data_IF_754490569004
#
_entry.id   IF_754490569004
#
_cell.length_a   1.000
_cell.length_b   1.000
_cell.length_c   1.000
_cell.angle_alpha   90.00
_cell.angle_beta   90.00
_cell.angle_gamma   90.00
#
_symmetry.space_group_name_H-M   'P 1'
#
loop_
_entity.id
_entity.type
_entity.pdbx_description
1 polymer ?
#
# COMPACT_ATOMS: atom_id res chain seq x y z
N UNK A 1 -4.99 -19.41 17.76
CA UNK A 1 -4.46 -18.20 18.16
C UNK A 1 -4.25 -16.87 17.32
N UNK A 2 -4.72 -15.78 17.19
CA UNK A 2 -5.19 -14.65 16.62
C UNK A 2 -3.74 -14.30 16.20
N UNK A 3 -3.24 -14.68 14.92
CA UNK A 3 -1.73 -14.27 13.98
C UNK A 3 -1.88 -13.11 13.47
N UNK A 4 -0.98 -12.18 13.43
CA UNK A 4 -0.95 -10.95 13.01
C UNK A 4 0.08 -10.48 11.83
N UNK A 5 -0.16 -9.88 10.52
CA UNK A 5 0.22 -9.77 9.41
C UNK A 5 1.54 -8.30 9.46
N UNK A 6 2.79 -8.81 9.04
CA UNK A 6 3.68 -7.60 8.58
C UNK A 6 4.45 -8.26 7.42
N UNK A 7 4.00 -7.07 5.90
CA UNK A 7 4.23 -7.76 4.74
C UNK A 7 3.41 -9.51 4.45
N UNK A 8 4.59 -10.02 4.23
CA UNK A 8 4.10 -11.77 3.99
C UNK A 8 3.92 -12.35 4.84
N UNK A 9 4.25 -12.20 6.34
CA UNK A 9 4.80 -12.85 7.16
C UNK A 9 3.53 -13.08 8.46
N UNK A 10 3.58 -13.81 9.53
CA UNK A 10 2.51 -14.07 10.36
C UNK A 10 3.13 -14.55 11.35
N UNK A 11 3.13 -13.81 12.80
CA UNK A 11 3.28 -13.47 13.42
C UNK A 11 2.55 -13.87 14.96
N UNK A 12 2.38 -14.81 16.11
CA UNK A 12 1.36 -14.99 16.58
C UNK A 12 1.19 -14.10 17.85
N UNK A 13 1.88 -12.76 18.09
CA UNK A 13 1.57 -11.88 19.16
C UNK A 13 1.34 -10.12 18.56
N UNK A 14 0.85 -9.51 18.76
CA UNK A 14 0.86 -7.95 18.31
C UNK A 14 2.34 -6.98 18.24
N UNK A 15 2.75 -7.39 19.75
CA UNK A 15 4.02 -6.92 20.15
C UNK A 15 5.09 -7.81 19.20
N UNK A 16 4.86 -8.60 18.64
CA UNK A 16 6.23 -9.38 18.03
C UNK A 16 5.80 -8.61 16.15
N UNK A 17 4.94 -8.97 15.89
CA UNK A 17 4.59 -7.72 14.50
C UNK A 17 5.29 -6.19 14.93
N UNK A 18 4.43 -6.09 15.80
CA UNK A 18 5.27 -4.28 15.90
C UNK A 18 6.62 -3.95 16.50
N UNK A 19 7.12 -4.89 17.02
CA UNK A 19 9.03 -5.06 17.42
C UNK A 19 9.43 -5.41 15.72
N UNK A 20 8.63 -6.26 15.14
CA UNK A 20 9.33 -6.29 13.63
C UNK A 20 9.16 -4.85 12.46
N UNK A 21 8.02 -4.42 12.80
CA UNK A 21 7.82 -3.14 11.73
C UNK A 21 8.81 -1.96 12.53
N UNK A 22 8.83 -1.84 13.79
CA UNK A 22 9.87 -0.58 14.85
C UNK A 22 11.28 -1.15 14.25
N UNK A 23 11.46 -2.31 14.03
CA UNK A 23 12.64 -2.89 13.41
C UNK A 23 13.36 -2.72 12.12
N UNK A 24 12.50 -2.30 11.35
CA UNK A 24 12.68 -1.53 9.98
C UNK A 24 13.01 0.00 10.03
N UNK A 25 12.91 0.64 10.88
CA UNK A 25 13.00 1.65 10.95
C UNK A 25 14.45 2.43 11.78
N UNK A 26 14.53 1.07 12.76
CA UNK A 26 16.02 1.65 13.63
C UNK A 26 17.20 1.94 12.37
N UNK A 27 17.60 3.31 12.94
CA UNK A 27 19.14 3.14 12.39
C UNK A 27 19.39 3.86 11.32
N UNK A 28 17.46 4.23 10.55
CA UNK A 28 17.32 5.13 9.38
C UNK A 28 17.86 6.61 9.83
N UNK A 29 18.19 7.48 8.83
CA UNK A 29 18.37 8.49 9.19
C UNK A 29 17.39 9.70 8.49
N UNK A 30 16.71 9.96 9.36
CA UNK A 30 15.76 10.91 8.16
C UNK A 30 16.13 12.84 8.38
N UNK A 31 15.78 13.57 7.40
CA UNK A 31 16.05 14.72 7.68
C UNK A 31 14.58 15.32 8.25
N UNK A 32 14.47 16.30 9.52
CA UNK A 32 13.96 17.14 9.90
C UNK A 32 14.20 18.45 10.02
N UNK A 33 13.11 19.46 9.23
CA UNK A 33 13.73 21.14 9.59
C UNK A 33 15.10 21.23 9.83
N UNK A 34 15.46 20.59 8.71
CA UNK A 34 17.15 21.17 7.71
C UNK A 34 18.40 20.57 8.66
N UNK A 35 17.99 19.25 9.54
CA UNK A 35 18.65 18.32 10.27
C UNK A 35 18.44 17.15 10.23
N UNK A 36 19.91 16.48 10.15
CA UNK A 36 19.68 14.88 9.91
C UNK A 36 19.36 14.60 11.56
N UNK A 37 18.70 13.51 11.15
CA UNK A 37 17.88 12.55 12.94
C UNK A 37 18.46 10.96 12.78
N UNK A 38 19.08 10.24 13.52
CA UNK A 38 18.94 8.93 13.68
C UNK A 38 17.58 8.56 14.40
N UNK A 39 17.33 7.49 13.74
CA UNK A 39 15.66 7.17 14.13
C UNK A 39 16.46 5.48 15.60
N UNK A 40 15.76 5.80 16.63
CA UNK A 40 15.69 5.00 17.72
C UNK A 40 14.65 4.61 18.39
N UNK A 41 14.63 3.86 18.73
CA UNK A 41 13.57 3.06 19.92
C UNK A 41 13.22 3.45 21.39
N UNK A 42 11.68 4.33 21.56
CA UNK A 42 12.46 4.27 22.86
C UNK A 42 11.33 3.74 23.48
N UNK A 43 9.70 2.67 22.95
CA UNK A 43 9.01 2.18 23.52
C UNK A 43 8.48 1.05 22.41
N UNK A 44 7.88 0.30 22.36
CA UNK A 44 7.04 -0.18 21.85
C UNK A 44 5.91 -1.20 22.63
N UNK A 45 5.01 -0.81 22.16
CA UNK A 45 3.57 -1.15 22.72
C UNK A 45 2.47 -2.04 21.66
N UNK A 46 1.95 -2.82 21.90
CA UNK A 46 0.56 -3.54 20.52
C UNK A 46 0.32 -2.33 19.95
N UNK A 47 0.02 -1.60 20.55
CA UNK A 47 -1.31 -0.11 19.47
C UNK A 47 -0.20 0.89 19.05
N UNK A 48 1.38 0.96 19.72
CA UNK A 48 1.78 2.05 19.38
C UNK A 48 3.55 1.53 19.78
N UNK A 49 3.94 2.52 18.85
CA UNK A 49 5.81 2.85 18.57
C UNK A 49 6.35 3.86 18.87
N UNK A 50 7.28 4.27 19.62
CA UNK A 50 7.73 5.62 20.29
C UNK A 50 8.86 5.70 19.70
N UNK A 51 9.22 6.57 18.65
CA UNK A 51 10.41 6.30 18.07
C UNK A 51 11.24 8.06 18.74
N UNK A 52 12.59 8.01 19.26
CA UNK A 52 13.07 8.78 19.33
C UNK A 52 14.07 9.35 18.05
N UNK A 53 14.17 10.76 17.55
CA UNK A 53 14.81 11.49 16.22
C UNK A 53 16.03 11.91 17.31
N UNK A 54 17.00 11.34 17.25
CA UNK A 54 18.05 11.44 17.57
C UNK A 54 19.12 12.97 16.59
N UNK A 55 19.28 13.90 16.88
CA UNK A 55 20.11 14.89 15.82
C UNK A 55 21.41 14.34 15.63
N UNK A 56 22.22 14.38 14.51
CA UNK A 56 23.42 14.12 14.38
C UNK A 56 23.78 14.84 14.66
N UNK A 57 24.03 16.47 14.36
CA UNK A 57 25.06 17.23 15.09
C UNK A 57 25.15 17.51 16.83
N UNK A 58 24.60 16.80 17.27
CA UNK A 58 23.98 17.20 18.55
C UNK A 58 23.16 17.95 18.84
N UNK A 59 21.98 17.35 19.98
CA UNK A 59 20.86 18.18 20.42
C UNK A 59 19.78 17.26 21.28
N UNK A 60 18.90 17.73 21.87
CA UNK A 60 17.80 17.28 22.33
C UNK A 60 16.67 16.27 21.38
N UNK A 61 16.50 15.07 21.88
CA UNK A 61 15.57 14.00 21.55
C UNK A 61 14.80 14.30 21.01
N UNK A 62 14.30 14.38 19.97
CA UNK A 62 12.55 14.48 19.85
C UNK A 62 11.63 13.16 19.65
N UNK A 63 10.35 13.07 20.48
CA UNK A 63 10.11 11.61 20.32
C UNK A 63 8.84 11.94 19.25
N UNK A 64 8.57 10.79 18.74
CA UNK A 64 7.66 10.77 17.91
C UNK A 64 6.58 9.17 18.05
N UNK A 65 5.45 9.15 18.21
CA UNK A 65 4.22 7.88 18.71
C UNK A 65 4.02 8.05 17.35
N UNK A 66 4.33 6.42 16.71
CA UNK A 66 3.71 6.51 16.04
C UNK A 66 2.68 5.38 16.28
N UNK A 67 1.09 5.77 15.81
CA UNK A 67 -0.30 4.57 15.86
C UNK A 67 0.41 3.25 15.06
N UNK A 68 0.03 2.06 15.56
CA UNK A 68 0.16 0.58 14.91
C UNK A 68 -0.84 -0.20 15.12
N UNK A 69 -1.70 -0.25 14.37
CA UNK A 69 -2.80 -1.41 14.40
C UNK A 69 -2.09 -3.14 13.07
N UNK A 70 -2.45 -3.51 13.88
CA UNK A 70 -1.98 -5.13 13.58
C UNK A 70 -3.10 -5.37 12.46
N UNK A 71 -2.59 -5.96 11.23
CA UNK A 71 -3.59 -6.60 10.75
C UNK A 71 -3.45 -8.18 10.88
N UNK A 72 -4.75 -8.72 10.48
CA UNK A 72 -4.78 -10.21 11.06
C UNK A 72 -4.32 -10.36 9.80
N UNK A 73 -3.65 -12.04 9.90
CA UNK A 73 -2.85 -12.95 9.34
C UNK A 73 -3.95 -13.47 7.94
N UNK A 74 -3.26 -13.05 6.74
CA UNK A 74 -4.16 -13.73 5.44
C UNK A 74 -5.58 -12.59 5.71
N UNK A 75 -5.17 -11.74 5.77
CA UNK A 75 -6.23 -10.23 5.82
C UNK A 75 -6.38 -10.87 3.88
N UNK A 76 -5.45 -10.58 3.04
CA UNK A 76 -5.69 -10.93 1.40
C UNK A 76 -5.16 -12.49 0.91
N UNK A 77 -6.19 -13.36 0.82
CA UNK A 77 -6.40 -14.37 0.19
C UNK A 77 -5.83 -14.76 -1.27
N UNK A 78 -5.61 -15.77 -1.73
CA UNK A 78 -5.61 -15.73 -3.03
C UNK A 78 -7.01 -15.94 -4.26
N UNK A 79 -7.87 -16.26 -3.64
CA UNK A 79 -9.48 -16.02 -4.23
C UNK A 79 -9.33 -14.56 -3.96
N UNK A 80 -9.29 -13.33 -2.87
CA UNK A 80 -9.37 -12.24 -3.15
C UNK A 80 -8.78 -11.53 -4.18
N UNK A 81 -7.67 -12.03 -4.37
CA UNK A 81 -6.65 -11.29 -5.86
C UNK A 81 -7.51 -11.77 -7.20
N UNK A 82 -8.06 -12.96 -7.02
CA UNK A 82 -8.68 -13.53 -8.30
C UNK A 82 -9.88 -13.05 -8.78
N UNK A 83 -10.94 -12.56 -7.40
CA UNK A 83 -11.81 -11.83 -7.75
C UNK A 83 -11.80 -10.40 -7.72
N UNK A 84 -10.62 -9.63 -7.17
CA UNK A 84 -10.41 -8.29 -7.95
C UNK A 84 -9.32 -8.31 -9.07
N UNK A 85 -8.76 -9.32 -9.24
CA UNK A 85 -8.33 -9.24 -11.01
C UNK A 85 -9.63 -9.25 -12.07
N UNK A 86 -10.79 -10.19 -11.43
CA UNK A 86 -11.72 -10.02 -12.48
C UNK A 86 -12.55 -9.07 -12.44
N UNK A 87 -12.71 -8.13 -11.47
CA UNK A 87 -13.65 -6.79 -11.88
C UNK A 87 -12.34 -6.08 -12.67
N UNK A 88 -10.98 -5.98 -12.36
CA UNK A 88 -10.36 -5.52 -13.43
C UNK A 88 -10.33 -5.77 -15.02
N UNK A 89 -10.58 -7.02 -15.12
CA UNK A 89 -10.82 -7.74 -16.42
C UNK A 89 -12.01 -7.20 -16.59
N UNK A 90 -13.09 -7.70 -16.23
CA UNK A 90 -14.36 -7.22 -16.44
C UNK A 90 -14.67 -5.68 -17.27
N UNK A 91 -13.51 -4.57 -16.86
CA UNK A 91 -13.74 -3.04 -16.95
C UNK A 91 -13.35 -3.19 -17.97
N UNK A 92 -12.39 -3.90 -18.48
CA UNK A 92 -11.57 -3.76 -19.71
C UNK A 92 -12.00 -4.57 -20.53
N UNK A 93 -12.72 -5.81 -20.63
CA UNK A 93 -13.44 -6.29 -21.82
C UNK A 93 -14.68 -5.20 -22.17
N UNK A 94 -15.28 -4.60 -21.10
CA UNK A 94 -16.13 -3.61 -21.58
C UNK A 94 -15.78 -2.25 -22.41
N UNK A 95 -14.71 -1.62 -22.09
CA UNK A 95 -14.13 -1.06 -22.53
C UNK A 95 -13.71 -0.89 -24.10
N UNK A 96 -12.66 -2.28 -23.84
CA UNK A 96 -12.42 -2.75 -25.50
C UNK A 96 -13.43 -3.26 -26.26
N UNK A 97 -14.60 -3.77 -25.59
CA UNK A 97 -16.04 -3.91 -26.47
C UNK A 97 -16.59 -2.99 -26.92
N UNK A 98 -16.50 -1.65 -26.17
CA UNK A 98 -17.21 -0.27 -26.52
C UNK A 98 -16.20 -0.05 -27.78
N UNK A 99 -15.02 0.04 -27.48
CA UNK A 99 -14.33 0.66 -28.49
C UNK A 99 -13.92 -0.10 -29.75
N UNK A 100 -14.57 -1.36 -29.94
CA UNK A 100 -14.58 -2.61 -30.98
C UNK A 100 -16.05 -2.34 -31.79
N UNK A 101 -17.12 -2.19 -31.17
CA UNK A 101 -18.70 -1.50 -31.41
C UNK A 101 -18.18 -0.48 -32.20
N UNK A 102 -17.81 0.71 -31.64
CA UNK A 102 -17.78 2.26 -32.18
C UNK A 102 -16.60 2.13 -33.69
N UNK A 103 -15.67 1.31 -33.31
CA UNK A 103 -14.52 1.16 -34.77
C UNK A 103 -15.08 -0.03 -35.82
N UNK A 104 -16.16 -0.85 -35.38
CA UNK A 104 -16.96 -1.24 -36.83
C UNK A 104 -18.13 -0.56 -37.22
N UNK A 105 -18.64 -0.41 -36.17
CA UNK A 105 -19.83 0.23 -37.00
C UNK A 105 -20.07 1.96 -37.31
N UNK A 106 -19.17 2.73 -36.55
CA UNK A 106 -18.59 3.98 -37.63
C UNK A 106 -17.61 4.06 -38.49
N UNK A 107 -16.90 3.55 -38.81
CA UNK A 107 -16.11 3.39 -39.76
C UNK A 107 -16.95 2.12 -41.12
N UNK A 108 -17.14 1.36 -41.05
CA UNK A 108 -18.63 0.88 -41.68
C UNK A 108 -20.06 1.52 -42.47
N UNK A 109 -20.57 2.81 -41.50
CA UNK A 109 -21.75 3.21 -41.71
C UNK A 109 -21.18 4.49 -42.70
N UNK A 110 -19.48 4.87 -42.96
CA UNK A 110 -19.18 6.28 -44.03
C UNK A 110 -19.14 5.74 -45.09
N UNK A 111 -19.63 4.51 -45.35
CA UNK A 111 -19.79 3.71 -46.87
C UNK A 111 -21.00 3.69 -47.42
N UNK A 112 -22.09 4.47 -46.81
CA UNK A 112 -23.89 4.17 -47.43
C UNK A 112 -24.51 5.01 -48.07
N UNK A 113 -24.31 6.73 -48.35
CA UNK A 113 -24.80 7.70 -48.52
C UNK A 113 -24.37 8.40 -49.69
N UNK A 114 -23.70 8.23 -50.86
CA UNK A 114 -23.40 9.40 -51.87
C UNK A 114 -24.53 8.94 -52.98
N UNK A 115 -25.49 9.92 -52.94
CA UNK A 115 -26.15 10.13 -53.81
C UNK A 115 -25.98 10.90 -54.55
N UNK A 116 -25.18 10.24 -55.46
CA UNK A 116 -26.22 10.88 -57.41
C UNK A 116 -25.36 10.03 -58.10
N UNK A 117 -25.76 9.26 -58.93
CA UNK A 117 -26.17 9.38 -60.66
C UNK A 117 -27.26 8.37 -60.68
#
# INVERSE_FOLDING_TARGET
>A
MPSYQVGAVCYPTQLQAAQTVASSQIGNVVQQGGSAHVVEIRSINPTAITYGLRPVSGGPLIEVVSTFEAQPCGLLQASDGLALGWMVGGVWIVVYGLMFIARTVFHIGDGGNDGNT
#
